data_IF_081307704915
#
_entry.id   IF_081307704915
#
_cell.length_a   1.000
_cell.length_b   1.000
_cell.length_c   1.000
_cell.angle_alpha   90.00
_cell.angle_beta   90.00
_cell.angle_gamma   90.00
#
_symmetry.space_group_name_H-M   'P 1'
#
loop_
_entity.id
_entity.type
_entity.pdbx_description
1 polymer ?
#
# COMPACT_ATOMS: atom_id res chain seq x y z
N UNK A 1 -25.77 51.38 -9.11
CA UNK A 1 -26.41 52.43 -8.05
C UNK A 1 -25.15 50.89 -6.55
N UNK A 2 -23.91 50.77 -6.82
CA UNK A 2 -23.28 51.14 -5.54
C UNK A 2 -23.74 50.42 -4.54
N UNK A 3 -23.08 49.24 -3.50
CA UNK A 3 -22.63 48.87 -2.44
C UNK A 3 -21.28 48.31 -2.48
N UNK A 4 -20.32 48.65 -1.82
CA UNK A 4 -19.24 47.99 -1.57
C UNK A 4 -19.49 47.86 -0.11
N UNK A 5 -19.28 46.41 0.54
CA UNK A 5 -18.99 45.92 1.99
C UNK A 5 -17.96 45.35 1.72
N UNK A 6 -16.64 45.84 2.75
CA UNK A 6 -15.32 45.48 2.61
C UNK A 6 -15.51 45.24 4.26
N UNK A 7 -14.94 44.19 4.80
CA UNK A 7 -14.85 43.61 6.02
C UNK A 7 -13.51 42.70 5.77
N UNK A 8 -12.22 43.33 6.10
CA UNK A 8 -11.63 43.13 7.13
C UNK A 8 -11.14 41.71 7.97
N UNK A 9 -9.98 41.24 7.05
CA UNK A 9 -9.12 40.24 7.98
C UNK A 9 -8.75 40.33 9.28
N UNK A 10 -8.24 39.06 9.97
CA UNK A 10 -7.37 39.06 11.32
C UNK A 10 -6.49 38.24 10.83
N UNK A 11 -5.43 38.65 10.79
CA UNK A 11 -3.96 37.68 10.70
C UNK A 11 -3.89 37.37 12.48
N UNK A 12 -3.97 35.56 12.56
CA UNK A 12 -3.24 34.72 13.35
C UNK A 12 -2.17 34.41 13.06
N UNK A 13 -1.23 35.02 13.83
CA UNK A 13 0.22 34.50 13.94
C UNK A 13 0.25 33.50 15.04
N UNK A 14 0.50 31.91 15.05
CA UNK A 14 0.34 30.81 15.54
C UNK A 14 1.90 30.39 15.99
N UNK A 15 3.21 31.15 16.65
CA UNK A 15 3.81 30.97 17.09
C UNK A 15 4.04 29.45 17.36
N UNK A 16 4.32 28.39 17.43
CA UNK A 16 4.84 27.40 18.12
C UNK A 16 6.05 26.96 18.16
N UNK A 17 7.11 27.10 19.57
CA UNK A 17 8.22 26.69 19.61
C UNK A 17 7.69 26.04 20.76
N UNK A 18 8.69 24.84 20.91
CA UNK A 18 8.26 23.76 21.84
C UNK A 18 9.04 22.51 20.66
N UNK A 19 11.07 22.04 21.01
CA UNK A 19 11.33 21.50 22.37
C UNK A 19 10.89 19.90 22.56
N UNK A 20 12.01 18.78 21.75
CA UNK A 20 11.20 17.89 22.22
C UNK A 20 13.23 17.33 22.62
N UNK A 21 13.50 16.57 23.67
CA UNK A 21 14.49 16.91 24.13
C UNK A 21 14.84 15.15 23.24
N UNK A 22 16.01 14.91 23.39
CA UNK A 22 16.54 13.27 22.71
C UNK A 22 17.24 12.71 23.89
N UNK A 23 16.46 11.77 24.71
CA UNK A 23 16.57 10.97 26.30
C UNK A 23 17.09 9.80 24.96
N UNK A 24 18.71 9.63 25.12
CA UNK A 24 18.90 8.60 24.32
C UNK A 24 19.04 7.15 25.86
N UNK A 25 18.77 6.29 25.99
CA UNK A 25 19.54 5.15 27.07
C UNK A 25 20.81 5.12 26.28
N UNK A 26 21.79 4.57 27.55
CA UNK A 26 23.20 3.56 27.34
C UNK A 26 22.66 2.10 27.22
N UNK A 27 23.04 1.55 26.15
CA UNK A 27 23.12 -0.41 26.05
C UNK A 27 23.96 -0.52 25.05
N UNK A 28 25.11 -1.74 25.88
CA UNK A 28 26.06 -2.14 24.98
C UNK A 28 27.70 -2.33 25.40
N UNK A 29 27.85 -3.24 25.98
CA UNK A 29 29.25 -3.66 26.59
C UNK A 29 29.90 -4.16 24.90
N UNK A 30 30.87 -3.74 24.61
CA UNK A 30 31.85 -4.41 23.59
C UNK A 30 31.88 -6.17 23.33
N UNK A 31 31.95 -6.55 22.57
CA UNK A 31 32.54 -7.90 22.50
C UNK A 31 33.60 -7.96 21.42
N UNK A 32 34.86 -8.64 21.83
CA UNK A 32 35.80 -9.18 21.04
C UNK A 32 35.58 -9.95 20.09
N UNK A 33 36.01 -9.90 18.92
CA UNK A 33 36.89 -11.04 17.49
C UNK A 33 36.83 -12.07 17.94
N UNK A 34 36.09 -13.18 16.74
CA UNK A 34 36.69 -14.10 16.47
C UNK A 34 36.28 -14.49 14.97
N UNK A 35 37.26 -13.97 13.78
CA UNK A 35 37.20 -14.93 12.76
C UNK A 35 38.17 -16.12 12.71
N UNK A 36 37.78 -17.25 11.48
CA UNK A 36 39.07 -17.75 11.15
C UNK A 36 37.88 -18.32 9.87
N UNK A 37 38.67 -18.09 8.28
CA UNK A 37 39.11 -18.36 7.67
C UNK A 37 38.27 -19.27 6.49
N UNK A 38 38.96 -19.04 5.18
CA UNK A 38 37.93 -20.08 3.69
C UNK A 38 38.10 -21.16 3.68
N UNK A 39 36.76 -21.56 3.17
CA UNK A 39 36.72 -23.18 2.35
C UNK A 39 36.46 -23.35 1.23
N UNK A 40 37.62 -23.32 0.08
CA UNK A 40 37.46 -23.57 -1.24
C UNK A 40 36.35 -25.03 -1.43
N UNK A 41 35.89 -24.49 -3.01
CA UNK A 41 35.99 -25.97 -3.56
C UNK A 41 34.88 -27.28 -3.39
N UNK A 42 33.84 -26.99 -4.24
CA UNK A 42 34.00 -27.90 -5.25
C UNK A 42 32.95 -27.79 -6.17
N UNK A 43 33.34 -28.55 -7.56
CA UNK A 43 32.48 -28.17 -8.78
C UNK A 43 31.55 -29.72 -8.95
N UNK A 44 30.47 -29.88 -9.31
CA UNK A 44 29.57 -30.55 -9.84
C UNK A 44 28.19 -29.96 -10.59
N UNK A 45 28.17 -29.98 -11.17
CA UNK A 45 27.00 -30.87 -12.13
C UNK A 45 25.46 -30.43 -11.89
N UNK A 46 24.76 -29.52 -12.28
CA UNK A 46 23.53 -29.56 -12.95
C UNK A 46 23.19 -29.18 -14.25
N UNK A 47 22.52 -30.11 -15.02
CA UNK A 47 22.01 -30.64 -16.31
C UNK A 47 21.59 -29.07 -16.87
N UNK A 48 21.86 -28.58 -18.03
CA UNK A 48 21.36 -27.96 -18.63
C UNK A 48 20.07 -28.75 -19.37
N UNK A 49 18.98 -28.25 -19.58
CA UNK A 49 17.63 -28.99 -20.21
C UNK A 49 18.00 -28.10 -21.40
N UNK A 50 17.93 -28.06 -22.85
CA UNK A 50 17.67 -27.80 -24.40
C UNK A 50 16.07 -27.68 -23.92
N UNK A 51 15.96 -26.45 -25.45
CA UNK A 51 14.73 -25.63 -25.36
C UNK A 51 13.46 -26.79 -25.70
N UNK A 52 12.49 -26.60 -25.12
CA UNK A 52 11.32 -27.17 -25.71
C UNK A 52 10.48 -26.52 -25.67
N UNK A 53 9.84 -25.88 -27.96
CA UNK A 53 9.43 -25.04 -27.94
C UNK A 53 7.92 -24.06 -27.08
N UNK A 54 7.74 -23.09 -27.39
CA UNK A 54 6.68 -22.47 -27.55
C UNK A 54 5.50 -23.38 -26.80
N UNK A 55 4.51 -23.29 -26.36
CA UNK A 55 3.68 -23.49 -26.32
C UNK A 55 2.88 -22.35 -25.84
N UNK A 56 1.79 -21.74 -26.59
CA UNK A 56 1.01 -20.78 -26.13
C UNK A 56 0.12 -21.28 -25.12
N UNK A 57 0.84 -21.41 -23.61
CA UNK A 57 0.61 -21.72 -22.39
C UNK A 57 -1.09 -20.86 -22.62
N UNK A 58 -2.18 -21.50 -22.16
CA UNK A 58 -3.15 -21.15 -21.98
C UNK A 58 -2.92 -19.99 -20.65
N UNK A 59 -3.37 -18.74 -21.04
CA UNK A 59 -3.44 -17.52 -20.03
C UNK A 59 -4.56 -18.53 -18.75
N UNK A 60 -3.60 -18.32 -17.13
CA UNK A 60 -3.92 -18.36 -16.19
C UNK A 60 -5.37 -17.89 -16.05
N UNK A 61 -6.59 -18.08 -15.86
CA UNK A 61 -7.55 -18.13 -15.24
C UNK A 61 -7.59 -17.79 -14.07
N UNK A 62 -6.59 -17.04 -13.31
CA UNK A 62 -6.56 -16.85 -11.83
C UNK A 62 -7.46 -15.53 -11.68
N UNK A 63 -8.16 -15.66 -10.64
CA UNK A 63 -9.21 -14.51 -10.29
C UNK A 63 -7.89 -13.23 -9.60
N UNK A 64 -7.33 -13.16 -9.96
CA UNK A 64 -6.30 -11.92 -10.35
C UNK A 64 -7.56 -10.72 -11.45
N UNK A 65 -7.67 -9.45 -10.85
CA UNK A 65 -8.47 -8.77 -11.78
C UNK A 65 -8.35 -8.51 -13.19
N UNK A 66 -8.89 -8.77 -14.08
CA UNK A 66 -8.82 -8.37 -15.33
C UNK A 66 -7.61 -7.56 -16.04
N UNK A 67 -7.09 -6.93 -16.44
CA UNK A 67 -6.18 -6.29 -16.86
C UNK A 67 -6.99 -5.31 -17.10
N UNK A 68 -8.08 -5.18 -17.89
CA UNK A 68 -9.12 -4.02 -17.94
C UNK A 68 -9.35 -3.18 -16.53
N UNK A 69 -9.89 -4.17 -15.68
CA UNK A 69 -10.38 -4.17 -14.05
C UNK A 69 -9.31 -2.85 -13.44
N UNK A 70 -8.03 -3.17 -13.54
CA UNK A 70 -6.50 -3.25 -13.25
C UNK A 70 -6.40 -1.42 -14.04
N UNK A 71 -6.45 -1.10 -15.20
CA UNK A 71 -6.47 -0.32 -15.91
C UNK A 71 -7.68 0.62 -15.33
N UNK A 72 -8.98 0.07 -15.07
CA UNK A 72 -10.03 1.33 -14.79
C UNK A 72 -9.58 1.97 -13.57
N UNK A 73 -8.78 0.84 -12.15
CA UNK A 73 -8.41 1.27 -11.15
C UNK A 73 -7.38 2.45 -11.30
N UNK A 74 -6.20 2.37 -11.87
CA UNK A 74 -5.63 3.13 -12.21
C UNK A 74 -5.94 4.44 -12.72
N UNK A 75 -6.88 4.29 -13.65
CA UNK A 75 -7.45 5.61 -14.62
C UNK A 75 -8.29 5.91 -13.26
N UNK A 76 -9.15 6.10 -12.29
CA UNK A 76 -9.65 6.58 -11.38
C UNK A 76 -9.56 6.96 -9.87
N UNK A 77 -8.81 5.66 -9.48
CA UNK A 77 -7.68 6.29 -8.34
C UNK A 77 -6.29 6.65 -8.42
N UNK A 78 -5.76 6.77 -9.56
CA UNK A 78 -4.67 7.27 -9.49
C UNK A 78 -3.30 5.80 -9.55
N UNK A 79 -2.35 6.17 -10.40
CA UNK A 79 -1.40 5.06 -10.92
C UNK A 79 -0.62 4.09 -9.99
N UNK A 80 -0.76 5.48 -8.46
CA UNK A 80 -0.10 4.52 -7.21
C UNK A 80 -1.20 3.52 -6.73
N UNK A 81 -2.40 3.54 -7.09
CA UNK A 81 -3.53 2.18 -6.59
C UNK A 81 -3.42 1.25 -7.79
N UNK A 82 -3.52 0.31 -6.59
CA UNK A 82 -3.19 -1.19 -7.29
C UNK A 82 -4.53 -2.39 -6.82
N UNK A 83 -5.03 -3.40 -7.96
CA UNK A 83 -6.11 -4.07 -7.34
C UNK A 83 -5.17 -4.70 -6.46
N UNK A 84 -5.92 -5.04 -5.25
CA UNK A 84 -4.86 -6.19 -4.27
C UNK A 84 -5.48 -6.95 -4.31
N UNK A 85 -6.81 -7.39 -4.07
CA UNK A 85 -8.02 -8.66 -4.01
C UNK A 85 -9.57 -8.06 -3.99
N UNK A 86 -10.25 -9.40 -4.62
CA UNK A 86 -11.67 -9.09 -4.42
C UNK A 86 -12.56 -10.41 -3.50
N UNK A 87 -13.45 -9.46 -2.67
CA UNK A 87 -14.78 -10.25 -2.25
C UNK A 87 -15.42 -10.34 -2.45
N UNK A 88 -16.42 -11.54 -3.82
CA UNK A 88 -17.42 -11.19 -3.84
C UNK A 88 -17.80 -10.30 -4.90
N UNK A 89 -18.66 -9.13 -4.22
CA UNK A 89 -18.89 -8.36 -5.57
C UNK A 89 -18.02 -7.06 -5.02
N UNK A 90 -16.82 -6.93 -3.99
CA UNK A 90 -16.29 -5.87 -3.78
C UNK A 90 -14.63 -6.26 -3.77
N UNK A 91 -14.21 -5.28 -4.16
CA UNK A 91 -12.82 -5.25 -4.50
C UNK A 91 -12.33 -4.25 -3.87
N UNK A 92 -10.86 -4.79 -3.12
CA UNK A 92 -9.81 -3.92 -1.84
C UNK A 92 -8.68 -3.51 -3.58
N UNK A 93 -8.72 -2.02 -3.40
CA UNK A 93 -7.74 -1.32 -3.75
C UNK A 93 -7.14 -0.38 -3.02
N UNK A 94 -5.55 -1.02 -2.74
CA UNK A 94 -4.59 -0.66 -2.16
C UNK A 94 -3.63 0.91 -2.71
N UNK A 95 -3.85 1.61 -2.49
CA UNK A 95 -3.21 2.89 -3.16
C UNK A 95 -1.86 3.61 -1.51
N UNK A 96 -1.47 2.42 -1.45
CA UNK A 96 -0.07 2.45 -0.40
C UNK A 96 -0.50 2.62 0.79
N UNK A 97 -1.51 1.59 1.58
CA UNK A 97 -2.02 1.78 2.74
C UNK A 97 -1.15 1.12 3.48
N UNK A 98 0.54 0.82 3.38
CA UNK A 98 1.18 0.11 4.24
C UNK A 98 2.06 1.63 4.74
N UNK A 99 2.32 2.61 4.12
CA UNK A 99 2.77 3.78 4.17
C UNK A 99 1.70 5.40 4.35
N UNK A 100 0.46 4.92 5.09
CA UNK A 100 -0.29 5.49 4.91
C UNK A 100 -1.17 6.10 4.10
N UNK A 101 -0.96 5.39 2.77
CA UNK A 101 -1.84 5.83 2.59
C UNK A 101 -3.08 5.36 2.09
N UNK A 102 -4.82 5.70 1.07
CA UNK A 102 -5.37 5.16 1.22
C UNK A 102 -5.82 3.54 1.27
N UNK A 103 -6.64 2.54 1.73
CA UNK A 103 -7.24 1.77 1.65
C UNK A 103 -8.77 1.70 1.28
N UNK A 104 -9.07 1.58 -0.51
CA UNK A 104 -10.71 1.32 -0.93
C UNK A 104 -10.95 0.35 -0.99
N UNK A 105 -12.10 0.09 -0.10
CA UNK A 105 -13.26 -0.56 -0.95
C UNK A 105 -14.52 -0.30 -1.71
N UNK A 106 -14.27 -1.28 -2.99
CA UNK A 106 -15.12 -0.57 -4.22
C UNK A 106 -15.77 -2.03 -4.62
N UNK A 107 -17.08 -1.15 -5.17
CA UNK A 107 -17.70 -2.20 -6.00
C UNK A 107 -17.13 -2.52 -7.23
N UNK A 108 -17.02 -3.60 -7.71
CA UNK A 108 -16.46 -4.29 -8.66
C UNK A 108 -16.49 -3.43 -10.05
N UNK A 109 -17.87 -3.69 -10.36
CA UNK A 109 -18.38 -2.95 -11.40
C UNK A 109 -18.51 -1.77 -11.70
N UNK A 110 -19.22 -0.49 -10.70
CA UNK A 110 -19.46 0.44 -10.47
C UNK A 110 -17.96 1.26 -10.50
N UNK A 111 -16.87 0.19 -9.64
CA UNK A 111 -15.86 1.57 -8.83
C UNK A 111 -16.19 2.27 -7.60
N UNK A 112 -17.27 2.25 -7.44
CA UNK A 112 -18.20 3.04 -6.19
C UNK A 112 -17.20 2.52 -5.01
N UNK A 113 -17.07 3.26 -4.01
CA UNK A 113 -16.44 3.40 -2.99
C UNK A 113 -17.41 3.03 -2.20
N UNK A 114 -17.31 1.98 -1.32
CA UNK A 114 -18.13 1.65 -0.23
C UNK A 114 -18.00 1.95 0.99
N UNK A 115 -16.38 1.70 1.24
CA UNK A 115 -15.66 2.19 2.69
C UNK A 115 -14.41 2.64 2.64
N UNK A 116 -13.27 3.58 2.77
CA UNK A 116 -12.23 4.24 2.91
C UNK A 116 -11.69 3.55 3.88
N UNK A 117 -10.39 3.28 4.05
CA UNK A 117 -9.13 2.48 5.11
C UNK A 117 -7.85 2.80 5.48
N UNK A 118 -7.48 2.63 6.10
CA UNK A 118 -5.63 3.14 6.15
C UNK A 118 -5.73 4.52 6.57
N UNK A 119 -4.61 5.05 5.76
CA UNK A 119 -4.07 6.19 5.87
C UNK A 119 -5.02 7.40 6.14
N UNK A 120 -6.03 7.33 4.93
CA UNK A 120 -6.71 8.06 5.04
C UNK A 120 -7.70 8.40 6.22
N UNK A 121 -8.08 7.10 6.74
CA UNK A 121 -8.83 7.64 7.90
C UNK A 121 -8.17 8.23 9.32
N UNK A 122 -7.74 9.21 9.41
CA UNK A 122 -6.58 10.32 10.21
C UNK A 122 -8.00 10.30 11.94
N UNK A 123 -8.73 9.95 12.11
CA UNK A 123 -9.91 10.26 13.11
C UNK A 123 -10.54 8.96 13.53
N UNK A 124 -9.84 7.84 13.35
CA UNK A 124 -10.45 6.53 12.79
C UNK A 124 -11.42 5.91 11.95
N UNK A 125 -11.67 4.87 11.32
CA UNK A 125 -12.88 4.60 10.94
C UNK A 125 -13.47 3.40 11.56
N UNK A 126 -14.45 3.02 11.72
CA UNK A 126 -15.35 2.08 12.61
C UNK A 126 -15.50 0.77 12.06
N UNK A 127 -15.95 0.74 10.63
CA UNK A 127 -16.51 -0.46 9.60
C UNK A 127 -14.45 -0.52 8.58
N UNK A 128 -13.72 -1.20 9.32
CA UNK A 128 -12.90 -1.48 8.25
C UNK A 128 -12.33 -2.86 9.01
N UNK A 129 -12.30 -3.58 7.81
CA UNK A 129 -13.11 -3.86 6.50
C UNK A 129 -14.35 -3.66 6.24
N UNK A 130 -15.44 -3.13 6.17
CA UNK A 130 -16.48 -3.38 5.62
C UNK A 130 -17.54 -4.09 5.79
N UNK A 131 -18.67 -4.05 6.73
CA UNK A 131 -19.52 -5.90 7.25
C UNK A 131 -19.76 -6.27 6.00
N UNK A 132 -20.03 -6.00 4.58
CA UNK A 132 -20.01 -6.63 3.44
C UNK A 132 -18.55 -7.41 2.85
N UNK A 133 -17.63 -6.99 3.69
CA UNK A 133 -16.17 -7.84 3.31
C UNK A 133 -15.96 -8.84 3.69
N UNK A 134 -16.34 -10.04 3.89
CA UNK A 134 -16.49 -11.37 4.39
C UNK A 134 -15.27 -12.56 4.11
N UNK A 135 -14.40 -11.84 3.87
CA UNK A 135 -13.21 -12.62 3.01
C UNK A 135 -12.21 -12.17 4.29
N UNK A 136 -11.33 -13.20 4.80
CA UNK A 136 -9.89 -13.20 5.91
C UNK A 136 -9.53 -12.34 5.21
N UNK A 137 -9.03 -11.35 6.58
CA UNK A 137 -7.84 -10.52 6.15
C UNK A 137 -6.74 -10.83 7.11
N UNK A 138 -5.89 -11.13 6.66
CA UNK A 138 -4.45 -11.89 7.32
C UNK A 138 -3.89 -10.67 8.23
#
# INVERSE_FOLDING_TARGET
MRRLLLVVAPALVLACSGATGTSNPPAGKPVPSTEPAPAESDSAGFATPQGAEEQPRGEPVQAEASPELAARIKNKFGERCRFERACGDLVGVDCESAVDGPYHYVRRDSLEIVSQCGGACRRGCTDCPPKAWTCPTY
#
